data_IF_847267977018
#
_entry.id   IF_847267977018
#
_cell.length_a   1.000
_cell.length_b   1.000
_cell.length_c   1.000
_cell.angle_alpha   90.00
_cell.angle_beta   90.00
_cell.angle_gamma   90.00
#
_symmetry.space_group_name_H-M   'P 1'
#
loop_
_entity.id
_entity.type
_entity.pdbx_description
1 polymer ?
#
# COMPACT_ATOMS: atom_id res chain seq x y z
N UNK A 1 50.83 -0.22 11.59
CA UNK A 1 49.01 -0.94 11.58
C UNK A 1 48.77 0.22 11.43
N UNK A 2 47.48 -0.19 10.10
CA UNK A 2 47.01 0.57 9.52
C UNK A 2 45.53 0.78 10.34
N UNK A 3 45.09 1.80 10.12
CA UNK A 3 43.46 1.92 10.99
C UNK A 3 42.51 1.19 9.94
N UNK A 4 41.69 0.52 10.25
CA UNK A 4 40.38 -0.58 9.93
C UNK A 4 39.51 0.48 9.33
N UNK A 5 39.14 0.17 8.11
CA UNK A 5 38.32 0.63 6.97
C UNK A 5 37.26 1.15 7.59
N UNK A 6 37.12 2.67 6.83
CA UNK A 6 35.63 3.23 7.94
C UNK A 6 34.10 2.66 7.21
N UNK A 7 33.64 2.25 8.37
CA UNK A 7 32.26 1.81 8.11
C UNK A 7 32.11 1.99 6.74
N UNK A 8 31.39 1.02 5.99
CA UNK A 8 30.94 0.89 4.69
C UNK A 8 29.12 1.32 4.95
N UNK A 9 28.30 2.36 4.32
CA UNK A 9 27.12 2.36 4.34
C UNK A 9 26.98 1.14 3.93
N UNK A 10 26.06 0.42 5.12
CA UNK A 10 25.31 -1.10 4.71
C UNK A 10 24.60 -0.32 3.11
N UNK A 11 24.90 -0.72 2.15
CA UNK A 11 24.03 -0.45 1.06
C UNK A 11 22.31 -0.62 1.19
N UNK A 12 21.68 0.56 1.20
CA UNK A 12 20.32 0.42 1.39
C UNK A 12 19.83 0.40 -0.26
N UNK A 13 20.48 -0.48 -1.09
CA UNK A 13 20.49 0.20 -2.11
C UNK A 13 19.61 -1.69 -2.32
N UNK A 14 19.89 -2.85 -1.53
CA UNK A 14 18.64 -3.60 -1.54
C UNK A 14 17.45 -3.72 -1.85
N UNK A 15 17.18 -2.71 -1.06
CA UNK A 15 15.31 -2.57 -1.33
C UNK A 15 15.13 -1.68 -2.30
N UNK A 16 15.41 -1.25 -3.14
CA UNK A 16 15.13 -0.47 -4.50
C UNK A 16 14.02 -0.91 -4.83
N UNK A 17 14.43 -2.55 -5.29
CA UNK A 17 13.25 -2.92 -6.38
C UNK A 17 12.26 -3.71 -5.66
N UNK A 18 12.15 -3.71 -4.19
CA UNK A 18 11.23 -4.19 -3.32
C UNK A 18 9.99 -2.79 -3.17
N UNK A 19 10.41 -1.57 -3.07
CA UNK A 19 9.93 -0.30 -3.16
C UNK A 19 9.31 0.11 -4.77
N UNK A 20 10.34 -0.24 -5.33
CA UNK A 20 9.62 -0.11 -7.09
C UNK A 20 8.56 -1.04 -7.14
N UNK A 21 8.25 -2.51 -6.74
CA UNK A 21 7.06 -2.91 -6.61
C UNK A 21 5.78 -2.36 -6.27
N UNK A 22 5.46 -1.88 -5.07
CA UNK A 22 4.81 -1.18 -4.45
C UNK A 22 4.49 0.23 -5.01
N UNK A 23 5.42 0.89 -5.48
CA UNK A 23 5.03 1.71 -6.09
C UNK A 23 4.30 1.36 -7.51
N UNK A 24 4.64 0.69 -8.36
CA UNK A 24 4.04 0.36 -9.71
C UNK A 24 2.65 -0.33 -9.15
N UNK A 25 2.63 -1.18 -8.07
CA UNK A 25 0.69 -1.62 -7.49
C UNK A 25 0.33 -0.17 -7.37
N UNK A 26 1.09 0.71 -6.96
CA UNK A 26 0.33 2.09 -5.97
C UNK A 26 -0.50 2.72 -7.32
N UNK A 27 0.16 2.62 -9.06
CA UNK A 27 0.28 3.57 -10.08
C UNK A 27 -0.76 2.72 -10.78
N UNK A 28 -0.98 1.32 -10.52
CA UNK A 28 -2.49 0.44 -10.96
C UNK A 28 -3.70 0.61 -10.17
N UNK A 29 -3.98 0.59 -8.96
CA UNK A 29 -4.15 0.99 -8.46
C UNK A 29 -5.29 2.14 -8.63
N UNK A 30 -4.54 3.00 -8.87
CA UNK A 30 -5.04 4.46 -9.11
C UNK A 30 -5.46 4.66 -10.36
N UNK A 31 -4.81 3.83 -11.51
CA UNK A 31 -5.33 3.61 -12.97
C UNK A 31 -6.88 3.60 -13.03
N UNK A 32 -6.99 2.24 -11.99
CA UNK A 32 -7.66 1.31 -11.75
C UNK A 32 -9.39 2.33 -11.31
N UNK A 33 -9.10 3.08 -10.21
CA UNK A 33 -9.85 3.99 -9.61
C UNK A 33 -10.52 4.83 -10.52
N UNK A 34 -9.39 5.53 -11.29
CA UNK A 34 -9.44 6.18 -11.76
C UNK A 34 -10.96 6.13 -13.09
N UNK A 35 -10.24 4.98 -13.54
CA UNK A 35 -11.46 4.56 -14.51
C UNK A 35 -12.18 3.85 -14.15
N UNK A 36 -12.69 3.89 -12.40
CA UNK A 36 -14.01 3.40 -12.36
C UNK A 36 -13.80 2.42 -11.86
N UNK A 37 -12.92 0.99 -11.78
CA UNK A 37 -12.92 0.03 -11.68
C UNK A 37 -13.19 -0.36 -10.40
N UNK A 38 -12.55 0.55 -9.47
CA UNK A 38 -12.64 0.02 -7.74
C UNK A 38 -12.75 2.03 -7.43
N UNK A 39 -13.86 1.62 -6.05
CA UNK A 39 -14.01 2.62 -5.34
C UNK A 39 -12.92 3.22 -4.49
N UNK A 40 -12.09 3.90 -4.45
CA UNK A 40 -11.06 4.16 -3.81
C UNK A 40 -10.51 5.40 -3.62
N UNK A 41 -11.44 6.55 -2.94
CA UNK A 41 -11.06 7.77 -2.57
C UNK A 41 -9.31 7.79 -1.89
N UNK A 42 -8.93 6.78 -1.49
CA UNK A 42 -7.53 7.23 -0.55
C UNK A 42 -6.65 7.28 -1.55
N UNK A 43 -5.90 6.19 -2.77
CA UNK A 43 -5.28 5.72 -3.39
C UNK A 43 -4.55 7.07 -3.95
N UNK A 44 -5.25 8.17 -4.01
CA UNK A 44 -4.54 9.41 -4.98
C UNK A 44 -3.85 9.86 -3.63
N UNK A 45 -3.88 9.81 -2.80
CA UNK A 45 -3.06 10.52 -1.61
C UNK A 45 -1.82 9.79 -1.03
N UNK A 46 -1.80 8.77 -1.80
CA UNK A 46 -0.48 7.69 -2.05
C UNK A 46 0.65 7.97 -3.14
N UNK A 47 -0.10 8.33 -3.86
CA UNK A 47 0.72 8.40 -5.61
C UNK A 47 1.41 9.65 -5.86
N UNK A 48 2.63 10.31 -5.59
CA UNK A 48 3.04 11.02 -6.05
C UNK A 48 2.44 11.39 -7.54
N UNK A 49 2.32 12.76 -8.03
CA UNK A 49 1.79 13.68 -9.20
C UNK A 49 0.66 12.53 -9.61
N UNK A 50 -0.28 11.93 -8.71
CA UNK A 50 -1.23 10.99 -9.20
C UNK A 50 -2.13 11.40 -10.47
N UNK A 51 -2.32 13.11 -10.82
CA UNK A 51 -3.33 13.61 -11.70
C UNK A 51 -2.20 14.01 -12.85
N UNK A 52 -1.12 13.22 -12.86
CA UNK A 52 -0.02 14.00 -14.38
C UNK A 52 0.40 12.38 -15.10
N UNK A 53 -0.56 11.17 -14.03
CA UNK A 53 -0.10 9.54 -14.16
C UNK A 53 -1.00 8.83 -15.77
N UNK A 54 -0.47 8.52 -16.96
CA UNK A 54 -1.19 8.38 -17.78
C UNK A 54 -2.32 6.95 -17.23
N UNK A 55 -3.04 6.48 -17.98
CA UNK A 55 -3.88 5.64 -17.47
C UNK A 55 -3.36 3.95 -18.36
N UNK A 56 -3.55 3.06 -16.98
CA UNK A 56 -2.66 2.28 -17.48
C UNK A 56 -3.55 1.15 -18.61
N UNK A 57 -3.16 0.03 -19.26
CA UNK A 57 -3.92 -0.45 -20.67
C UNK A 57 -5.22 -0.99 -19.19
N UNK A 58 -6.15 -1.72 -20.21
CA UNK A 58 -7.72 -2.23 -19.73
C UNK A 58 -6.78 -3.40 -18.88
N UNK A 59 -6.41 -4.44 -19.50
CA UNK A 59 -6.17 -6.05 -18.60
C UNK A 59 -5.76 -5.65 -17.70
N UNK A 60 -4.54 -4.61 -17.52
CA UNK A 60 -3.81 -4.19 -15.49
C UNK A 60 -5.24 -3.86 -15.02
N UNK A 61 -6.17 -3.00 -15.47
CA UNK A 61 -7.15 -2.41 -14.45
C UNK A 61 -8.03 -4.03 -14.21
N UNK A 62 -8.53 -4.64 -14.95
CA UNK A 62 -8.63 -6.07 -14.60
C UNK A 62 -8.49 -6.69 -13.94
N UNK A 63 -7.11 -6.96 -13.85
CA UNK A 63 -6.44 -7.99 -12.82
C UNK A 63 -6.02 -7.16 -11.51
N UNK A 64 -6.18 -5.59 -11.44
CA UNK A 64 -6.10 -4.80 -10.13
C UNK A 64 -7.43 -5.06 -9.43
N UNK A 65 -8.87 -4.79 -10.13
CA UNK A 65 -9.71 -4.89 -9.86
C UNK A 65 -9.81 -6.45 -9.37
N UNK A 66 -9.94 -7.36 -10.01
CA UNK A 66 -10.13 -8.83 -9.77
C UNK A 66 -9.24 -9.30 -8.42
N UNK A 67 -7.75 -8.57 -8.53
CA UNK A 67 -7.04 -8.68 -6.85
C UNK A 67 -7.93 -8.35 -5.54
N UNK A 68 -8.19 -6.94 -6.14
CA UNK A 68 -8.56 -5.56 -4.92
C UNK A 68 -10.06 -6.30 -4.43
N UNK A 69 -10.79 -6.77 -5.13
CA UNK A 69 -12.20 -7.46 -4.83
C UNK A 69 -12.24 -8.76 -4.29
N UNK A 70 -11.36 -9.55 -5.08
CA UNK A 70 -11.19 -10.94 -4.22
C UNK A 70 -10.78 -11.08 -2.94
N UNK A 71 -9.77 -9.85 -2.23
CA UNK A 71 -8.96 -9.91 -1.26
C UNK A 71 -10.53 -9.07 -0.32
N UNK A 72 -10.64 -7.81 -0.62
CA UNK A 72 -11.83 -7.41 -0.34
C UNK A 72 -13.33 -8.15 0.42
N UNK A 73 -13.53 -9.72 -0.13
CA UNK A 73 -14.75 -10.39 -0.26
C UNK A 73 -14.32 -11.18 1.01
N UNK A 74 -12.88 -12.08 0.86
CA UNK A 74 -12.01 -12.78 2.02
C UNK A 74 -12.37 -11.43 3.34
N UNK A 75 -11.76 -10.68 3.34
CA UNK A 75 -11.52 -9.72 4.60
C UNK A 75 -13.41 -9.44 5.18
N UNK A 76 -14.05 -9.22 4.35
CA UNK A 76 -15.51 -8.64 4.41
C UNK A 76 -16.37 -10.24 5.42
N UNK A 77 -15.78 -11.65 4.68
CA UNK A 77 -16.46 -12.50 5.04
C UNK A 77 -15.85 -13.09 6.33
N UNK A 78 -14.43 -12.89 6.81
CA UNK A 78 -13.69 -12.83 7.88
C UNK A 78 -14.55 -12.22 9.29
N UNK A 79 -14.57 -11.00 8.82
CA UNK A 79 -15.21 -9.95 9.48
C UNK A 79 -16.64 -10.50 10.37
N UNK A 80 -17.35 -10.35 9.13
CA UNK A 80 -18.68 -11.29 9.39
C UNK A 80 -18.81 -12.46 10.06
N UNK A 81 -17.80 -13.66 9.47
CA UNK A 81 -17.73 -14.83 10.44
C UNK A 81 -17.65 -14.44 12.04
N UNK A 82 -16.45 -13.36 12.30
CA UNK A 82 -15.98 -13.02 13.80
C UNK A 82 -16.82 -12.30 14.53
N UNK A 83 -17.93 -11.64 13.66
CA UNK A 83 -18.91 -11.05 14.29
C UNK A 83 -19.95 -12.32 14.71
N UNK A 84 -20.30 -13.25 13.96
CA UNK A 84 -20.66 -14.12 14.23
C UNK A 84 -20.99 -14.96 15.37
N UNK A 85 -19.64 -15.35 15.60
CA UNK A 85 -18.96 -15.80 16.69
C UNK A 85 -18.80 -15.05 17.82
N UNK A 86 -19.22 -13.51 17.89
CA UNK A 86 -18.94 -12.95 18.57
C UNK A 86 -17.38 -12.50 19.55
N UNK A 87 -16.57 -12.88 18.34
CA UNK A 87 -15.04 -12.30 18.56
C UNK A 87 -14.80 -10.82 17.90
N UNK A 88 -13.57 -10.80 18.80
CA UNK A 88 -12.66 -9.65 18.19
C UNK A 88 -12.28 -10.23 17.13
N UNK A 89 -12.11 -8.75 15.75
CA UNK A 89 -11.22 -9.38 14.75
C UNK A 89 -10.63 -8.24 14.60
N UNK A 90 -9.15 -8.93 14.08
CA UNK A 90 -7.92 -8.46 13.72
C UNK A 90 -7.82 -8.64 12.32
N UNK A 91 -7.06 -7.98 11.44
CA UNK A 91 -6.59 -8.19 10.28
C UNK A 91 -4.97 -7.13 10.37
N UNK A 92 -4.22 -8.24 9.48
CA UNK A 92 -2.32 -7.83 10.08
C UNK A 92 -2.27 -7.90 8.62
N UNK A 93 -2.00 -6.82 7.82
CA UNK A 93 -1.48 -6.36 6.47
C UNK A 93 -0.40 -6.98 6.17
N UNK A 94 0.43 -7.55 6.08
CA UNK A 94 1.73 -7.74 5.63
C UNK A 94 1.91 -7.26 4.61
N UNK A 95 3.47 -6.37 4.33
CA UNK A 95 3.79 -5.85 3.29
C UNK A 95 2.72 -4.98 2.44
N UNK A 96 1.93 -4.67 4.00
CA UNK A 96 0.92 -3.68 3.09
C UNK A 96 1.11 -2.02 1.91
N UNK A 97 2.30 -2.02 2.00
CA UNK A 97 2.43 -1.03 1.03
C UNK A 97 1.85 0.34 0.95
N UNK A 98 1.34 0.34 0.10
CA UNK A 98 0.31 1.86 -0.70
C UNK A 98 -0.89 0.96 -0.40
N UNK A 99 -1.63 0.20 0.36
CA UNK A 99 -2.74 -0.07 0.50
C UNK A 99 -3.67 0.76 1.43
N UNK A 100 -4.70 0.47 0.49
CA UNK A 100 -5.64 1.98 1.05
C UNK A 100 -7.24 1.04 1.92
N UNK A 101 -6.72 -0.63 1.86
CA UNK A 101 -8.13 -1.10 2.53
C UNK A 101 -8.34 -0.46 4.01
N UNK A 102 -7.60 -0.13 4.82
CA UNK A 102 -7.43 -0.15 6.29
C UNK A 102 -8.84 1.74 6.12
N UNK A 103 -8.62 2.73 5.41
CA UNK A 103 -9.44 3.56 5.86
C UNK A 103 -10.90 3.49 4.89
N UNK A 104 -10.83 2.55 3.86
CA UNK A 104 -11.88 2.05 3.26
C UNK A 104 -13.04 1.02 4.31
N UNK A 105 -12.39 0.43 4.71
CA UNK A 105 -12.58 0.41 6.09
C UNK A 105 -13.21 0.70 7.33
N UNK A 106 -12.47 1.46 7.88
CA UNK A 106 -12.76 2.09 8.69
C UNK A 106 -13.88 3.73 8.58
N UNK A 107 -14.06 4.36 7.52
CA UNK A 107 -15.21 5.00 7.03
C UNK A 107 -16.69 3.98 6.91
N UNK A 108 -16.44 2.78 7.23
CA UNK A 108 -17.69 2.25 7.17
C UNK A 108 -18.26 2.25 8.61
N UNK A 109 -19.65 2.88 8.44
CA UNK A 109 -20.28 3.09 9.71
C UNK A 109 -20.55 2.03 10.58
N UNK A 110 -19.72 1.04 10.72
CA UNK A 110 -20.05 -0.21 11.38
C UNK A 110 -19.47 -1.48 12.22
N UNK A 111 -17.97 -0.57 12.23
CA UNK A 111 -17.02 -1.24 12.42
C UNK A 111 -16.18 -0.28 13.81
N UNK A 112 -16.58 -1.25 14.96
CA UNK A 112 -15.36 -1.11 16.27
C UNK A 112 -13.99 -1.41 15.46
N UNK A 113 -13.45 -0.73 16.81
CA UNK A 113 -11.74 -0.70 16.75
C UNK A 113 -11.28 -1.89 15.43
N UNK A 114 -10.86 -0.78 14.55
CA UNK A 114 -9.38 -1.29 13.86
C UNK A 114 -8.30 -0.73 13.89
N UNK A 115 -7.03 -2.01 14.57
CA UNK A 115 -5.93 -1.00 14.46
C UNK A 115 -5.16 -1.62 13.61
N UNK A 116 -4.82 -0.69 12.40
CA UNK A 116 -3.57 -1.02 11.77
C UNK A 116 -1.99 -0.89 12.37
N UNK A 117 -1.70 -2.14 12.25
CA UNK A 117 -0.35 -2.53 12.68
C UNK A 117 -0.05 -2.59 10.92
N UNK A 118 1.16 -1.50 10.80
CA UNK A 118 1.46 -1.54 9.29
C UNK A 118 3.30 -1.23 9.28
N UNK A 119 3.98 -3.02 8.81
CA UNK A 119 5.12 -2.83 8.87
C UNK A 119 5.92 -2.73 7.58
N UNK A 120 6.47 -1.12 7.59
CA UNK A 120 7.01 -0.86 6.47
C UNK A 120 8.49 -0.49 6.70
N UNK A 121 9.45 -0.89 5.82
CA UNK A 121 11.06 -0.70 5.75
C UNK A 121 11.20 1.10 5.60
N UNK A 122 12.01 1.55 6.32
CA UNK A 122 12.61 3.72 6.33
C UNK A 122 12.01 4.39 4.93
N UNK A 123 11.77 5.06 4.83
CA UNK A 123 11.58 6.13 3.78
C UNK A 123 12.84 6.79 4.34
N UNK A 124 13.52 7.19 3.06
CA UNK A 124 15.05 7.78 3.05
C UNK A 124 14.59 9.32 2.00
N UNK A 125 13.99 10.01 2.70
CA UNK A 125 14.07 11.72 1.71
C UNK A 125 15.08 11.91 0.93
N UNK A 126 15.00 12.20 -0.17
CA UNK A 126 16.29 12.96 -0.80
C UNK A 126 16.78 14.19 -0.50
N UNK A 127 17.82 13.95 0.33
CA UNK A 127 18.58 15.26 0.80
C UNK A 127 19.01 16.21 -0.59
N UNK A 128 18.24 17.07 -0.60
CA UNK A 128 18.60 17.70 -1.83
C UNK A 128 19.96 18.16 -1.12
N UNK A 129 20.94 18.39 -2.10
CA UNK A 129 21.93 18.66 -1.82
C UNK A 129 22.30 19.91 -2.82
N UNK A 130 21.67 20.99 -2.64
CA UNK A 130 21.90 22.20 -2.87
C UNK A 130 22.58 23.10 -2.02
N UNK A 131 24.07 23.06 -2.00
CA UNK A 131 25.17 24.26 -1.74
C UNK A 131 26.64 23.76 -2.35
N UNK A 132 26.76 24.36 -3.40
CA UNK A 132 28.12 24.98 -3.44
C UNK A 132 28.72 25.39 -5.05
#
# INVERSE_FOLDING_TARGET
MFPPPPPQPRAQAGDAPTRSTDNDAAVARLSAAQKGYINDPYVKHLVPRAHLLPPRPPLINIGTYVRSAGIDELVNQWMQLSRRAGKRCQILSLGSGSDTRFWRIAARPVHALFTRSAIHGPSIGKTDRSSE
#
